data_IF_816752185396
#
_entry.id   IF_816752185396
#
_cell.length_a   1.000
_cell.length_b   1.000
_cell.length_c   1.000
_cell.angle_alpha   90.00
_cell.angle_beta   90.00
_cell.angle_gamma   90.00
#
_symmetry.space_group_name_H-M   'P 1'
#
loop_
_entity.id
_entity.type
_entity.pdbx_description
1 polymer ?
#
# COMPACT_ATOMS: atom_id res chain seq x y z
N UNK A 1 -40.96 -24.11 -69.81
CA UNK A 1 -41.77 -25.12 -69.39
C UNK A 1 -41.88 -24.78 -68.03
N UNK A 2 -43.09 -24.43 -67.91
CA UNK A 2 -43.90 -24.64 -66.36
C UNK A 2 -43.71 -25.97 -66.21
N UNK A 3 -43.89 -26.27 -64.57
CA UNK A 3 -45.06 -26.24 -63.77
C UNK A 3 -44.34 -25.82 -61.97
N UNK A 4 -45.49 -26.12 -61.65
CA UNK A 4 -46.09 -25.73 -59.82
C UNK A 4 -45.68 -27.05 -58.81
N UNK A 5 -45.33 -26.38 -57.92
CA UNK A 5 -46.32 -26.38 -56.43
C UNK A 5 -46.85 -27.99 -56.29
N UNK A 6 -46.93 -28.52 -54.66
CA UNK A 6 -47.22 -28.34 -53.86
C UNK A 6 -47.04 -29.44 -52.61
N UNK A 7 -46.97 -29.77 -51.35
CA UNK A 7 -46.56 -30.60 -50.20
C UNK A 7 -46.57 -29.77 -48.56
N UNK A 8 -47.65 -29.49 -48.24
CA UNK A 8 -47.99 -28.96 -46.90
C UNK A 8 -47.96 -29.95 -45.72
N UNK A 9 -47.31 -30.34 -44.76
CA UNK A 9 -47.65 -30.91 -43.62
C UNK A 9 -47.04 -30.55 -42.22
N UNK A 10 -48.06 -30.46 -41.19
CA UNK A 10 -47.56 -29.45 -40.12
C UNK A 10 -46.68 -30.35 -39.04
N UNK A 11 -46.34 -29.91 -37.86
CA UNK A 11 -46.35 -30.65 -36.92
C UNK A 11 -45.43 -29.67 -35.88
N UNK A 12 -45.67 -28.64 -35.21
CA UNK A 12 -45.14 -28.29 -33.90
C UNK A 12 -45.86 -29.18 -32.81
N UNK A 13 -45.11 -29.46 -31.01
CA UNK A 13 -44.03 -28.38 -30.60
C UNK A 13 -43.19 -29.33 -29.91
N UNK A 14 -42.23 -28.27 -29.78
CA UNK A 14 -41.54 -28.96 -28.09
C UNK A 14 -40.61 -28.08 -27.83
N UNK A 15 -41.00 -27.12 -26.50
CA UNK A 15 -40.12 -26.45 -25.54
C UNK A 15 -39.44 -27.58 -24.98
N UNK A 16 -37.68 -27.26 -24.74
CA UNK A 16 -36.66 -27.51 -24.21
C UNK A 16 -36.51 -26.59 -23.19
N UNK A 17 -37.21 -26.99 -21.50
CA UNK A 17 -36.77 -26.49 -20.62
C UNK A 17 -35.61 -27.08 -19.54
N UNK A 18 -34.15 -26.67 -20.25
CA UNK A 18 -33.29 -26.67 -19.11
C UNK A 18 -32.49 -26.19 -18.68
N UNK A 19 -33.37 -26.02 -17.40
CA UNK A 19 -32.67 -24.71 -16.05
C UNK A 19 -31.54 -25.83 -15.38
N UNK A 20 -30.45 -25.34 -16.19
CA UNK A 20 -29.26 -26.13 -15.68
C UNK A 20 -29.28 -25.54 -13.91
N UNK A 21 -28.65 -26.16 -12.37
CA UNK A 21 -28.55 -25.48 -11.53
C UNK A 21 -27.59 -23.66 -11.59
N UNK A 22 -28.41 -22.96 -10.99
CA UNK A 22 -27.74 -21.68 -10.73
C UNK A 22 -26.83 -21.70 -10.12
N UNK A 23 -25.50 -21.94 -9.97
CA UNK A 23 -24.58 -22.27 -9.04
C UNK A 23 -24.67 -20.66 -8.38
N UNK A 24 -25.34 -20.67 -7.07
CA UNK A 24 -25.17 -19.53 -6.08
C UNK A 24 -23.91 -18.54 -6.35
N UNK A 25 -23.59 -17.89 -6.84
CA UNK A 25 -22.97 -17.11 -6.71
C UNK A 25 -22.38 -16.01 -5.49
N UNK A 26 -22.58 -16.69 -4.22
CA UNK A 26 -21.85 -16.09 -3.23
C UNK A 26 -21.04 -14.73 -3.96
N UNK A 27 -21.35 -13.57 -3.88
CA UNK A 27 -21.14 -12.47 -4.02
C UNK A 27 -20.26 -12.43 -3.02
N UNK A 28 -18.92 -12.78 -3.17
CA UNK A 28 -17.37 -12.32 -2.65
C UNK A 28 -17.10 -10.79 -2.87
N UNK A 29 -17.65 -10.05 -2.12
CA UNK A 29 -17.55 -9.04 -2.05
C UNK A 29 -15.68 -8.39 -2.04
N UNK A 30 -15.34 -7.95 -3.40
CA UNK A 30 -13.92 -8.26 -3.92
C UNK A 30 -13.94 -6.67 -3.42
N UNK A 31 -13.81 -6.56 -1.67
CA UNK A 31 -13.69 -5.43 -1.27
C UNK A 31 -11.85 -4.98 -1.06
N UNK A 32 -11.76 -4.53 -2.00
CA UNK A 32 -10.05 -3.81 -1.46
C UNK A 32 -10.42 -3.19 -0.34
N UNK A 33 -9.56 -3.75 0.83
CA UNK A 33 -9.42 -3.08 1.87
C UNK A 33 -9.04 -1.13 2.34
N UNK A 34 -9.88 -0.89 2.21
CA UNK A 34 -9.84 0.59 2.76
C UNK A 34 -8.77 0.68 3.53
N UNK A 35 -7.88 1.59 2.85
CA UNK A 35 -6.68 2.09 4.34
C UNK A 35 -7.55 3.72 4.92
N UNK A 36 -7.61 2.95 6.20
CA UNK A 36 -8.12 3.87 7.45
C UNK A 36 -7.16 4.68 7.41
N UNK A 37 -7.34 6.41 8.16
CA UNK A 37 -6.48 7.20 8.79
C UNK A 37 -5.63 6.67 10.34
N UNK A 38 -4.59 6.18 10.64
CA UNK A 38 -4.48 6.30 11.43
C UNK A 38 -3.24 7.17 12.22
N UNK A 39 -3.21 7.65 13.28
CA UNK A 39 -1.58 8.00 13.94
C UNK A 39 -0.48 7.64 14.27
N UNK A 40 0.49 8.25 14.03
CA UNK A 40 1.77 8.20 14.29
C UNK A 40 1.91 7.80 15.95
N UNK A 41 2.17 6.42 16.49
CA UNK A 41 1.99 6.26 17.64
C UNK A 41 3.26 6.93 18.25
N UNK A 42 2.98 7.41 19.61
CA UNK A 42 3.94 8.30 20.51
C UNK A 42 5.39 7.36 20.82
N UNK A 43 5.15 6.25 20.92
CA UNK A 43 6.82 5.30 21.08
C UNK A 43 6.89 4.77 19.78
N UNK A 44 7.18 5.76 18.62
CA UNK A 44 7.71 5.44 17.12
C UNK A 44 8.37 5.03 16.98
N UNK A 45 9.76 5.05 18.26
CA UNK A 45 11.05 4.84 17.91
C UNK A 45 10.58 3.00 18.17
N UNK A 46 10.34 2.55 19.00
CA UNK A 46 10.13 1.07 19.34
C UNK A 46 8.63 0.29 18.20
N UNK A 47 8.08 0.90 17.74
CA UNK A 47 6.99 0.24 16.44
C UNK A 47 7.92 0.34 15.98
N UNK A 48 9.07 1.51 15.03
CA UNK A 48 10.08 1.16 13.90
C UNK A 48 10.96 -0.08 14.12
N UNK A 49 11.26 -0.36 15.37
CA UNK A 49 12.25 -1.33 15.77
C UNK A 49 11.30 -2.71 15.25
N UNK A 50 10.25 -3.25 16.15
CA UNK A 50 9.52 -4.27 15.86
C UNK A 50 8.99 -4.15 14.33
N UNK A 51 8.69 -3.47 13.53
CA UNK A 51 8.18 -3.00 12.00
C UNK A 51 9.70 -3.83 11.67
N UNK A 52 10.64 -3.24 11.60
CA UNK A 52 12.18 -4.14 11.46
C UNK A 52 12.12 -5.41 11.52
N UNK A 53 12.22 -6.05 12.71
CA UNK A 53 12.39 -7.20 13.26
C UNK A 53 11.15 -8.00 12.37
N UNK A 54 9.95 -7.87 12.42
CA UNK A 54 8.91 -8.63 11.30
C UNK A 54 9.79 -8.44 10.06
N UNK A 55 9.71 -7.56 9.29
CA UNK A 55 10.30 -7.49 8.26
C UNK A 55 11.68 -8.81 7.70
N UNK A 56 12.50 -8.44 8.62
CA UNK A 56 13.95 -9.31 8.79
C UNK A 56 13.76 -10.75 8.92
N UNK A 57 14.72 -11.50 8.65
CA UNK A 57 14.79 -12.73 8.51
C UNK A 57 16.31 -12.86 9.43
N UNK A 58 16.92 -14.53 10.31
CA UNK A 58 18.13 -14.32 10.94
C UNK A 58 19.17 -14.58 9.14
N UNK A 59 19.99 -13.95 9.61
CA UNK A 59 21.19 -14.27 8.50
C UNK A 59 21.84 -15.55 8.77
N UNK A 60 21.62 -16.13 7.57
CA UNK A 60 22.33 -17.68 7.97
C UNK A 60 23.68 -17.52 8.49
N UNK A 61 24.55 -16.71 8.42
CA UNK A 61 25.76 -16.41 8.47
C UNK A 61 26.27 -15.48 9.40
N UNK A 62 25.27 -14.81 9.64
CA UNK A 62 25.69 -14.12 11.33
C UNK A 62 23.99 -13.95 11.79
N UNK A 63 23.95 -14.49 12.97
CA UNK A 63 22.59 -14.75 13.45
C UNK A 63 22.15 -13.11 14.32
N UNK A 64 23.27 -12.21 14.35
CA UNK A 64 23.13 -10.97 15.05
C UNK A 64 22.43 -9.84 13.76
N UNK A 65 22.32 -10.65 12.63
CA UNK A 65 22.23 -9.54 11.82
C UNK A 65 20.57 -10.05 11.47
N UNK A 66 19.59 -9.12 10.62
CA UNK A 66 18.89 -9.52 9.48
C UNK A 66 19.08 -9.14 7.95
N UNK A 67 18.21 -10.54 7.18
CA UNK A 67 18.48 -10.35 6.03
C UNK A 67 17.27 -9.66 5.28
N UNK A 68 17.15 -8.18 5.02
CA UNK A 68 15.89 -7.87 4.32
C UNK A 68 15.46 -8.11 2.63
N UNK A 69 14.57 -8.14 2.40
CA UNK A 69 13.70 -8.00 1.04
C UNK A 69 14.34 -6.48 0.31
N UNK A 70 13.82 -6.09 0.98
CA UNK A 70 13.73 -4.26 1.36
C UNK A 70 15.28 -3.62 1.30
N UNK A 71 15.61 -3.06 -0.06
CA UNK A 71 16.76 -2.37 0.24
C UNK A 71 17.06 -0.87 0.64
N UNK A 72 17.85 -0.56 1.28
CA UNK A 72 18.46 0.71 2.17
C UNK A 72 18.05 1.70 1.20
N UNK A 73 18.18 1.96 0.09
CA UNK A 73 18.06 2.73 -1.36
C UNK A 73 16.64 3.08 -1.31
N UNK A 74 15.83 1.93 -1.20
CA UNK A 74 14.07 1.84 -1.54
C UNK A 74 13.62 3.10 -0.25
N UNK A 75 14.25 2.63 0.89
CA UNK A 75 13.40 3.61 1.88
C UNK A 75 13.95 4.87 2.33
N UNK A 76 15.31 5.01 1.21
CA UNK A 76 16.27 6.31 1.84
C UNK A 76 15.38 7.43 0.90
N UNK A 77 15.27 7.02 -0.52
CA UNK A 77 14.13 7.16 -1.52
C UNK A 77 13.06 8.01 -0.59
N UNK A 78 12.35 7.36 0.09
CA UNK A 78 10.97 8.19 0.50
C UNK A 78 11.16 8.86 1.77
N UNK A 79 12.53 8.68 2.58
CA UNK A 79 12.84 9.22 3.84
C UNK A 79 13.40 10.85 2.66
N UNK A 80 14.25 11.09 1.65
CA UNK A 80 14.63 11.84 1.14
C UNK A 80 13.58 12.73 0.92
N UNK A 81 11.86 12.40 0.46
CA UNK A 81 10.77 13.32 -0.02
C UNK A 81 10.29 13.69 1.03
N UNK A 82 10.46 13.07 2.13
CA UNK A 82 10.29 13.28 3.20
C UNK A 82 10.84 14.69 4.26
N UNK A 83 12.37 14.16 4.17
CA UNK A 83 13.01 15.57 4.69
C UNK A 83 13.12 16.73 4.02
N UNK A 84 12.70 16.57 2.50
CA UNK A 84 12.19 17.69 1.99
C UNK A 84 10.82 18.83 2.53
N UNK A 85 9.83 18.00 2.61
CA UNK A 85 9.05 18.64 3.19
C UNK A 85 8.99 19.03 4.75
N UNK A 86 9.95 18.01 5.72
CA UNK A 86 10.32 18.67 6.88
C UNK A 86 11.08 19.87 6.91
N UNK A 87 12.14 19.81 6.00
CA UNK A 87 12.97 20.82 5.88
C UNK A 87 12.41 22.37 5.88
N UNK A 88 11.03 22.36 5.41
CA UNK A 88 9.74 23.66 5.34
C UNK A 88 9.09 23.61 6.39
N UNK A 89 8.60 22.47 7.20
CA UNK A 89 7.87 22.51 8.00
C UNK A 89 8.41 22.64 9.43
N UNK A 90 9.72 21.91 9.44
CA UNK A 90 10.30 22.02 11.37
C UNK A 90 10.53 23.81 11.60
N UNK A 91 11.05 24.30 10.67
CA UNK A 91 11.17 25.98 11.08
C UNK A 91 9.90 26.78 10.90
N UNK A 92 8.67 25.94 10.82
CA UNK A 92 7.60 27.03 11.30
C UNK A 92 7.11 26.82 12.51
N UNK A 93 6.07 27.52 12.88
CA UNK A 93 5.36 27.48 14.21
C UNK A 93 3.84 27.36 14.14
N UNK A 94 2.92 27.42 12.51
CA UNK A 94 1.59 27.10 12.68
C UNK A 94 1.27 25.87 12.55
N UNK A 95 0.32 25.42 13.03
CA UNK A 95 -0.42 23.80 13.19
C UNK A 95 -0.58 23.28 12.04
N UNK A 96 -1.40 24.34 11.06
CA UNK A 96 -1.44 23.64 9.82
C UNK A 96 -0.18 23.79 8.82
N UNK A 97 0.08 22.87 8.10
CA UNK A 97 1.21 22.62 7.00
C UNK A 97 0.40 23.49 5.50
N UNK A 98 2.00 23.62 4.92
CA UNK A 98 1.62 24.52 4.00
C UNK A 98 1.03 24.13 2.30
N UNK A 99 0.66 24.52 2.10
CA UNK A 99 -0.51 23.90 0.79
C UNK A 99 0.00 23.46 -0.26
N UNK A 100 1.87 23.90 -0.38
CA UNK A 100 2.45 23.25 -1.05
C UNK A 100 3.55 21.39 -0.38
N UNK A 101 3.60 22.04 0.65
CA UNK A 101 4.15 20.93 1.42
C UNK A 101 3.19 20.06 1.55
N UNK A 102 2.04 20.29 1.90
CA UNK A 102 0.83 18.72 1.91
C UNK A 102 0.54 18.23 0.27
N UNK A 103 0.68 19.09 -0.63
CA UNK A 103 0.94 18.41 -1.87
C UNK A 103 1.84 17.44 -2.23
N UNK A 104 3.02 17.96 -1.49
CA UNK A 104 4.37 17.26 -1.76
C UNK A 104 3.85 15.39 -0.89
N UNK A 105 3.46 16.34 0.15
CA UNK A 105 3.02 15.04 0.89
C UNK A 105 1.95 13.52 -0.06
N UNK A 106 1.05 14.25 -0.47
CA UNK A 106 -0.03 13.77 -1.05
C UNK A 106 0.52 12.75 -2.47
N UNK A 107 1.89 13.62 -3.16
CA UNK A 107 2.56 13.05 -3.98
C UNK A 107 3.26 11.86 -3.94
N UNK A 108 3.98 12.05 -2.30
CA UNK A 108 4.58 10.94 -1.81
C UNK A 108 3.79 9.96 -2.00
N UNK A 109 2.34 10.02 -0.98
CA UNK A 109 1.72 8.96 -0.89
C UNK A 109 0.99 8.02 -2.02
N UNK A 110 0.89 9.05 -3.52
CA UNK A 110 0.91 8.22 -4.52
C UNK A 110 2.01 7.48 -5.18
N UNK A 111 3.19 8.03 -4.98
CA UNK A 111 4.62 7.49 -4.69
C UNK A 111 4.44 5.73 -4.08
N UNK A 112 4.30 5.96 -3.36
CA UNK A 112 4.65 4.71 -2.09
C UNK A 112 3.53 4.15 -2.54
N UNK A 113 1.98 4.32 -2.68
CA UNK A 113 0.83 3.33 -3.57
C UNK A 113 1.89 2.75 -4.75
N UNK A 114 2.11 3.43 -5.68
CA UNK A 114 2.52 2.78 -6.81
C UNK A 114 3.86 1.71 -6.35
N UNK A 115 4.84 2.23 -5.68
CA UNK A 115 5.63 1.54 -5.79
C UNK A 115 5.89 -0.10 -5.16
N UNK A 116 4.69 0.39 -4.23
CA UNK A 116 4.01 -1.00 -3.25
C UNK A 116 3.18 -2.17 -4.15
N UNK A 117 2.92 -1.17 -5.53
CA UNK A 117 1.86 -2.57 -6.33
C UNK A 117 2.81 -2.69 -7.35
N UNK A 118 4.17 -2.04 -7.66
CA UNK A 118 5.49 -1.95 -8.79
C UNK A 118 6.18 -3.36 -8.53
N UNK A 119 6.31 -3.53 -6.94
CA UNK A 119 7.69 -4.66 -6.08
C UNK A 119 6.72 -5.19 -5.21
N UNK A 120 5.44 -6.00 -4.95
CA UNK A 120 4.98 -6.31 -4.59
C UNK A 120 5.53 -7.32 -3.76
N UNK A 121 6.92 -8.18 -4.02
CA UNK A 121 7.62 -9.00 -3.20
C UNK A 121 8.07 -8.75 -1.81
N UNK A 122 8.89 -6.48 -2.25
CA UNK A 122 9.71 -6.20 -1.24
C UNK A 122 9.30 -4.87 -0.71
N UNK A 123 8.31 -4.17 -1.35
CA UNK A 123 8.64 -2.89 -0.95
C UNK A 123 6.61 -3.01 -0.13
N UNK A 124 5.96 -4.14 -0.71
CA UNK A 124 4.16 -3.97 -0.58
C UNK A 124 4.51 -4.24 1.20
N UNK A 125 5.15 -5.12 1.88
CA UNK A 125 5.10 -5.94 3.32
C UNK A 125 5.84 -4.81 4.04
N UNK A 126 7.01 -3.97 3.25
CA UNK A 126 7.40 -2.88 3.81
C UNK A 126 6.16 -2.11 4.30
N UNK A 127 5.60 -1.55 3.53
CA UNK A 127 4.21 -0.47 3.41
C UNK A 127 3.19 -0.43 4.19
N UNK A 128 2.58 -2.10 4.16
CA UNK A 128 1.54 -2.95 5.32
C UNK A 128 2.06 -2.56 6.35
N UNK A 129 3.73 -3.05 7.11
CA UNK A 129 3.57 -3.84 8.44
C UNK A 129 4.12 -1.92 9.13
N UNK A 130 5.26 -1.04 8.14
CA UNK A 130 5.23 -0.01 8.58
C UNK A 130 3.90 1.19 8.77
N UNK A 131 2.82 1.29 8.21
CA UNK A 131 1.55 1.54 7.63
C UNK A 131 1.68 2.76 7.26
N UNK A 132 2.31 3.19 6.64
CA UNK A 132 2.96 4.55 5.85
C UNK A 132 1.80 5.02 5.14
N UNK A 133 0.74 4.11 4.33
CA UNK A 133 -0.45 5.01 3.58
C UNK A 133 -1.73 5.33 4.80
N UNK A 134 -1.54 4.51 6.09
CA UNK A 134 -2.90 4.74 6.79
C UNK A 134 -1.82 6.40 8.00
N UNK A 135 -0.51 6.28 7.95
CA UNK A 135 0.01 7.36 8.83
C UNK A 135 -0.15 8.81 7.98
N UNK A 136 0.13 8.69 6.72
CA UNK A 136 0.02 9.57 5.76
C UNK A 136 -1.41 10.19 5.66
N UNK A 137 -2.12 9.10 5.77
CA UNK A 137 -3.80 9.83 5.49
C UNK A 137 -4.16 10.22 6.25
N UNK A 138 -4.22 9.44 7.62
CA UNK A 138 -3.67 10.54 9.37
C UNK A 138 -3.36 11.90 9.84
N UNK A 139 -2.01 12.10 9.03
CA UNK A 139 -1.52 13.31 8.95
C UNK A 139 -2.52 14.94 8.98
N UNK A 140 -3.92 14.69 7.74
CA UNK A 140 -5.02 15.76 7.26
C UNK A 140 -4.32 17.24 7.39
N UNK A 141 -3.07 17.87 6.80
CA UNK A 141 -1.95 18.53 7.30
C UNK A 141 -2.11 19.17 8.66
N UNK A 142 -2.19 18.80 9.55
CA UNK A 142 -1.62 18.53 10.67
C UNK A 142 -0.06 18.73 10.60
N UNK A 143 0.61 19.88 11.08
CA UNK A 143 2.24 19.98 10.63
C UNK A 143 2.66 19.22 12.15
N UNK A 144 2.35 19.02 13.30
CA UNK A 144 2.92 18.40 13.97
C UNK A 144 2.76 16.47 14.00
N UNK A 145 1.49 16.13 13.56
CA UNK A 145 1.34 14.61 12.83
C UNK A 145 2.18 14.68 11.79
N UNK A 146 2.44 15.33 11.09
CA UNK A 146 3.36 14.85 9.82
C UNK A 146 5.40 15.20 10.30
N UNK A 147 5.86 16.31 11.30
CA UNK A 147 6.85 16.05 12.03
C UNK A 147 6.98 15.11 12.68
N UNK A 148 6.03 13.86 13.33
CA UNK A 148 6.09 13.07 13.82
C UNK A 148 6.53 11.66 13.03
N UNK A 149 5.78 11.58 11.68
CA UNK A 149 5.87 10.85 10.65
C UNK A 149 7.42 10.91 10.22
N UNK A 150 7.98 11.99 10.27
CA UNK A 150 9.13 12.60 9.83
C UNK A 150 10.37 11.57 10.82
N UNK A 151 10.09 11.56 11.90
CA UNK A 151 11.08 11.06 12.71
C UNK A 151 10.90 9.70 13.08
N UNK A 152 9.67 8.61 12.37
CA UNK A 152 9.28 8.00 12.33
C UNK A 152 10.01 7.36 11.00
N UNK A 153 9.87 8.07 10.00
CA UNK A 153 10.97 7.76 8.91
C UNK A 153 12.11 7.24 9.36
N UNK A 154 13.19 8.48 10.01
CA UNK A 154 14.15 8.26 10.12
C UNK A 154 14.40 6.88 11.31
N UNK A 155 13.72 6.97 12.22
CA UNK A 155 13.54 5.49 12.60
C UNK A 155 13.73 4.09 12.05
N UNK A 156 12.90 4.33 11.10
CA UNK A 156 12.61 2.72 10.25
C UNK A 156 14.02 2.82 9.34
N UNK A 157 14.55 3.90 8.71
CA UNK A 157 15.93 3.65 8.21
C UNK A 157 17.13 3.45 8.88
N UNK A 158 16.63 3.95 10.34
CA UNK A 158 17.97 3.78 11.48
C UNK A 158 17.91 2.37 11.82
N UNK A 159 17.02 1.83 12.20
CA UNK A 159 17.01 0.45 12.28
C UNK A 159 17.07 -1.09 11.46
N UNK A 160 16.92 -0.12 9.94
CA UNK A 160 17.18 -0.96 8.46
C UNK A 160 18.68 -1.30 8.71
N UNK A 161 19.01 -0.09 8.83
CA UNK A 161 20.65 -0.27 8.48
C UNK A 161 20.95 -1.08 9.79
N UNK A 162 20.76 -0.54 11.29
CA UNK A 162 21.42 -1.54 12.20
C UNK A 162 21.10 -2.39 12.59
N UNK A 163 20.51 -3.24 12.28
CA UNK A 163 19.84 -4.97 12.22
C UNK A 163 20.92 -5.62 10.65
N UNK A 164 21.54 -4.57 9.75
CA UNK A 164 22.47 -5.14 8.96
C UNK A 164 21.17 -5.27 7.24
N UNK A 165 20.47 -3.94 7.28
CA UNK A 165 20.14 -3.40 5.85
C UNK A 165 21.40 -3.12 4.87
N UNK A 166 21.22 -3.54 3.93
CA UNK A 166 22.40 -2.80 2.68
C UNK A 166 21.70 -2.25 1.42
N UNK A 167 22.43 -1.71 0.64
CA UNK A 167 22.13 -1.27 -1.09
C UNK A 167 21.47 -2.38 -1.53
#
# INVERSE_FOLDING_TARGET
>A
MTYNSYGNRSSRPQRNDRSGPRYDRKEQSSAVPEIKPLDVPEDYVDAAEQVMKHLGQPDRQNPSRLRFSITTSKIRNILTLVSDIYNVESRRTAETMLPESNAKLQMLRIRILYEAGRDERDVKPFVEKSKLLEYIKGIQMNREKFIQFAHYMEALVAYHRYYGGRD
#
